data_IF_092896518750
#
_entry.id   IF_092896518750
#
_cell.length_a   1.000
_cell.length_b   1.000
_cell.length_c   1.000
_cell.angle_alpha   90.00
_cell.angle_beta   90.00
_cell.angle_gamma   90.00
#
_symmetry.space_group_name_H-M   'P 1'
#
loop_
_entity.id
_entity.type
_entity.pdbx_description
1 polymer ?
#
# COMPACT_ATOMS: atom_id res chain seq x y z
N UNK A 1 8.70 -15.83 40.82
CA UNK A 1 7.20 -15.16 41.52
C UNK A 1 6.34 -15.06 40.55
N UNK A 2 6.16 -15.84 39.56
CA UNK A 2 5.24 -15.91 37.97
C UNK A 2 4.12 -15.03 38.19
N UNK A 3 4.16 -14.05 37.47
CA UNK A 3 3.05 -13.28 37.22
C UNK A 3 2.50 -13.62 36.02
N UNK A 4 1.26 -14.55 35.99
CA UNK A 4 0.23 -15.25 34.88
C UNK A 4 -0.75 -14.07 34.61
N UNK A 5 -0.15 -13.33 33.58
CA UNK A 5 -0.81 -12.37 33.15
C UNK A 5 -1.95 -12.84 32.46
N UNK A 6 -3.01 -13.14 32.54
CA UNK A 6 -4.49 -14.23 32.27
C UNK A 6 -5.10 -13.05 30.52
N UNK A 7 -5.58 -14.45 30.39
CA UNK A 7 -6.58 -14.09 29.37
C UNK A 7 -7.32 -13.07 28.99
N UNK A 8 -7.52 -12.05 30.21
CA UNK A 8 -8.62 -11.06 30.45
C UNK A 8 -7.94 -9.44 30.11
N UNK A 9 -6.62 -9.36 29.64
CA UNK A 9 -6.05 -8.51 28.88
C UNK A 9 -6.53 -7.44 27.28
N UNK A 10 -6.86 -8.83 26.39
CA UNK A 10 -7.69 -8.49 25.28
C UNK A 10 -9.12 -8.50 25.32
N UNK A 11 -9.97 -8.64 26.56
CA UNK A 11 -10.91 -8.18 26.01
C UNK A 11 -11.28 -6.81 26.64
N UNK A 12 -9.99 -6.19 27.73
CA UNK A 12 -10.37 -4.92 28.10
C UNK A 12 -9.49 -3.94 27.37
N UNK A 13 -9.39 -4.17 25.94
CA UNK A 13 -8.66 -3.53 25.15
C UNK A 13 -10.10 -3.21 23.94
N UNK A 14 -11.09 -4.11 23.83
CA UNK A 14 -11.41 -4.13 22.75
C UNK A 14 -12.96 -3.76 23.38
N UNK A 15 -13.54 -3.69 24.63
CA UNK A 15 -14.16 -3.18 25.20
C UNK A 15 -13.69 -1.50 25.33
N UNK A 16 -12.60 -0.79 25.60
CA UNK A 16 -12.73 0.96 25.84
C UNK A 16 -12.82 1.09 24.53
N UNK A 17 -11.96 0.31 23.36
CA UNK A 17 -13.06 1.22 22.10
C UNK A 17 -14.40 1.13 21.15
N UNK A 18 -14.85 -0.12 22.31
CA UNK A 18 -16.19 0.21 22.39
C UNK A 18 -17.51 1.45 22.55
N UNK A 19 -16.65 1.77 24.19
CA UNK A 19 -17.12 2.52 25.33
C UNK A 19 -16.94 4.29 24.38
N UNK A 20 -16.30 4.17 23.37
CA UNK A 20 -15.84 5.60 22.70
C UNK A 20 -16.50 5.56 21.17
N UNK A 21 -17.59 4.77 20.89
CA UNK A 21 -18.53 5.16 19.60
C UNK A 21 -19.87 5.98 19.93
N UNK A 22 -20.00 6.91 19.51
CA UNK A 22 -21.28 7.51 19.28
C UNK A 22 -22.34 6.87 19.09
N UNK A 23 -23.51 6.61 19.56
CA UNK A 23 -24.51 5.75 19.00
C UNK A 23 -25.13 6.46 17.64
N UNK A 24 -24.70 5.55 16.23
CA UNK A 24 -25.10 6.15 14.98
C UNK A 24 -26.16 5.05 14.85
N UNK A 25 -27.33 6.65 15.06
CA UNK A 25 -28.31 6.56 13.69
C UNK A 25 -28.22 6.13 12.55
N UNK A 26 -28.75 4.97 12.52
CA UNK A 26 -28.44 4.35 10.91
C UNK A 26 -29.75 5.70 10.34
N UNK A 27 -29.45 6.22 9.02
CA UNK A 27 -30.04 6.95 7.59
C UNK A 27 -29.84 5.39 7.04
N UNK A 28 -30.92 5.27 6.69
CA UNK A 28 -31.29 4.34 5.78
C UNK A 28 -31.36 4.81 4.38
N UNK A 29 -30.21 4.83 3.72
CA UNK A 29 -30.00 5.19 2.16
C UNK A 29 -30.44 4.07 1.40
N UNK A 30 -31.54 3.60 0.65
CA UNK A 30 -31.88 2.54 0.02
C UNK A 30 -31.04 2.51 -1.31
N UNK A 31 -30.19 1.59 -1.30
CA UNK A 31 -29.33 1.24 -2.25
C UNK A 31 -29.99 0.97 -3.78
N UNK A 32 -29.85 1.70 -4.56
CA UNK A 32 -30.95 0.60 -5.90
C UNK A 32 -29.30 0.00 -6.91
N UNK A 33 -29.01 -1.08 -6.63
CA UNK A 33 -28.08 -1.76 -7.73
C UNK A 33 -28.51 -1.87 -9.03
N UNK A 34 -27.91 -1.61 -9.83
CA UNK A 34 -28.19 -1.99 -11.31
C UNK A 34 -27.35 -2.47 -11.66
N UNK A 35 -28.31 -3.93 -11.71
CA UNK A 35 -27.24 -4.98 -12.49
C UNK A 35 -26.72 -4.85 -13.66
N UNK A 36 -27.09 -4.02 -14.58
CA UNK A 36 -26.70 -3.86 -16.09
C UNK A 36 -25.34 -2.91 -16.09
N UNK A 37 -25.16 -2.31 -15.16
CA UNK A 37 -24.03 -1.39 -15.23
C UNK A 37 -22.74 -1.78 -15.30
N UNK A 38 -21.87 -1.83 -16.15
CA UNK A 38 -20.68 -2.25 -16.40
C UNK A 38 -19.70 -1.76 -15.26
N UNK A 39 -18.80 -3.32 -14.12
CA UNK A 39 -18.08 -3.49 -12.94
C UNK A 39 -17.50 -1.58 -12.93
N UNK A 40 -17.68 -0.75 -11.84
CA UNK A 40 -16.85 0.26 -11.76
C UNK A 40 -16.04 -0.20 -11.46
N UNK A 41 -14.51 0.02 -12.58
CA UNK A 41 -13.41 -0.43 -12.10
C UNK A 41 -12.65 0.52 -10.65
N UNK A 42 -13.50 -0.03 -9.33
CA UNK A 42 -12.80 0.43 -8.34
C UNK A 42 -11.52 0.11 -8.04
N UNK A 43 -10.49 0.14 -8.94
CA UNK A 43 -9.36 0.31 -8.50
C UNK A 43 -8.73 1.69 -9.09
N UNK A 44 -9.56 2.29 -9.42
CA UNK A 44 -8.85 3.81 -9.91
C UNK A 44 -9.55 4.64 -8.53
N UNK A 45 -8.61 5.07 -8.18
CA UNK A 45 -8.86 6.39 -6.91
C UNK A 45 -7.33 6.40 -6.27
N UNK A 46 -5.72 6.30 -6.75
CA UNK A 46 -5.19 6.88 -6.67
C UNK A 46 -4.24 7.66 -7.83
N UNK A 47 -4.61 8.46 -8.29
CA UNK A 47 -4.26 9.29 -9.48
C UNK A 47 -5.34 10.26 -10.12
N UNK A 48 -4.84 11.04 -10.85
CA UNK A 48 -5.63 12.03 -11.24
C UNK A 48 -6.44 11.57 -12.15
N UNK A 49 -7.70 12.54 -12.16
CA UNK A 49 -8.85 11.39 -13.08
C UNK A 49 -8.62 11.30 -14.59
N UNK A 50 -8.98 9.59 -14.88
CA UNK A 50 -8.55 9.51 -16.58
C UNK A 50 -8.46 10.47 -17.61
N UNK A 51 -9.66 11.34 -17.56
CA UNK A 51 -9.59 12.57 -18.13
C UNK A 51 -8.64 13.82 -18.49
N UNK A 52 -7.85 13.60 -17.37
CA UNK A 52 -7.18 14.39 -17.14
C UNK A 52 -5.79 13.95 -17.65
N UNK A 53 -5.32 12.91 -17.31
CA UNK A 53 -4.74 12.28 -17.75
C UNK A 53 -4.59 11.39 -19.40
N UNK A 54 -5.53 11.52 -20.08
CA UNK A 54 -5.77 11.03 -21.86
C UNK A 54 -5.53 12.86 -22.17
N UNK A 55 -5.89 13.74 -21.47
CA UNK A 55 -5.62 15.36 -21.87
C UNK A 55 -4.17 15.58 -21.77
N UNK A 56 -3.57 15.27 -20.62
CA UNK A 56 -2.48 15.69 -20.66
C UNK A 56 -0.75 14.79 -21.69
N UNK A 57 -1.73 13.56 -21.60
CA UNK A 57 -0.85 12.95 -22.65
C UNK A 57 -0.82 13.75 -24.50
N UNK A 58 -1.97 14.03 -24.37
CA UNK A 58 -2.25 14.51 -25.74
C UNK A 58 -1.81 15.84 -25.84
N UNK A 59 -1.82 16.43 -25.16
CA UNK A 59 -1.09 17.81 -24.64
C UNK A 59 -0.08 18.17 -24.90
N UNK A 60 0.88 17.05 -23.96
CA UNK A 60 2.19 17.14 -23.98
C UNK A 60 2.70 16.17 -25.72
N UNK A 61 2.48 15.36 -26.41
CA UNK A 61 2.35 14.80 -27.44
C UNK A 61 2.18 15.55 -28.56
N UNK A 62 1.53 16.65 -28.81
CA UNK A 62 0.87 17.38 -29.81
C UNK A 62 2.85 17.61 -30.40
N UNK A 63 2.53 17.63 -31.78
CA UNK A 63 3.50 18.04 -32.54
C UNK A 63 3.57 19.63 -32.23
N UNK A 64 2.57 20.56 -31.58
CA UNK A 64 2.96 22.32 -31.97
C UNK A 64 2.87 22.33 -30.79
N UNK A 65 3.39 21.36 -29.94
CA UNK A 65 4.26 21.20 -27.89
C UNK A 65 5.15 21.58 -28.32
N UNK A 66 6.14 22.65 -27.76
CA UNK A 66 7.33 22.80 -27.04
C UNK A 66 7.79 21.68 -25.82
N UNK A 67 8.90 20.79 -25.83
CA UNK A 67 8.97 20.03 -24.47
C UNK A 67 10.03 20.43 -24.53
N UNK A 68 9.70 20.76 -22.50
CA UNK A 68 10.61 20.76 -21.90
C UNK A 68 11.03 19.59 -20.66
N UNK A 69 12.27 19.60 -20.11
CA UNK A 69 12.67 18.04 -19.06
C UNK A 69 13.87 18.64 -18.63
N UNK A 70 13.22 18.21 -16.90
CA UNK A 70 14.08 18.92 -15.88
C UNK A 70 13.98 20.18 -15.77
N UNK A 71 14.74 20.63 -15.24
CA UNK A 71 15.28 22.21 -14.26
C UNK A 71 15.19 23.20 -15.51
N UNK A 72 14.29 24.26 -15.54
CA UNK A 72 13.82 25.06 -17.30
C UNK A 72 13.78 26.53 -16.14
N UNK A 73 14.43 27.41 -16.77
CA UNK A 73 14.59 28.71 -16.06
C UNK A 73 14.05 29.81 -17.51
N UNK A 74 12.57 30.47 -17.54
CA UNK A 74 12.64 31.65 -18.37
C UNK A 74 12.90 32.95 -17.48
N UNK A 75 14.41 33.68 -17.95
CA UNK A 75 14.71 35.03 -17.10
C UNK A 75 13.64 36.19 -17.13
N UNK A 76 13.63 37.08 -16.36
CA UNK A 76 12.95 38.31 -17.11
C UNK A 76 12.86 38.94 -18.37
N UNK A 77 12.45 39.29 -19.00
CA UNK A 77 12.86 40.03 -20.13
C UNK A 77 12.57 38.69 -21.40
N UNK A 78 12.41 37.33 -21.01
CA UNK A 78 12.56 36.98 -22.15
C UNK A 78 10.70 36.17 -22.60
N UNK A 79 10.30 36.44 -23.87
CA UNK A 79 8.82 35.97 -24.17
C UNK A 79 9.23 34.76 -24.56
N UNK A 80 8.09 33.82 -24.54
CA UNK A 80 7.57 32.86 -25.59
C UNK A 80 6.47 32.49 -25.80
N UNK A 81 6.19 32.71 -26.85
CA UNK A 81 4.74 32.28 -27.69
C UNK A 81 4.50 31.01 -27.88
N UNK A 82 3.59 30.03 -27.19
CA UNK A 82 3.04 28.95 -27.71
C UNK A 82 2.83 27.70 -27.03
N UNK A 83 2.36 26.53 -27.17
CA UNK A 83 2.44 25.46 -26.46
C UNK A 83 3.31 25.10 -25.31
N UNK A 84 3.66 24.72 -23.89
CA UNK A 84 4.88 24.90 -23.43
C UNK A 84 4.66 23.35 -22.26
N UNK A 85 4.71 22.53 -22.63
CA UNK A 85 4.70 21.29 -22.02
C UNK A 85 6.13 20.94 -20.79
N UNK A 86 6.15 20.45 -19.88
CA UNK A 86 7.42 20.49 -18.79
C UNK A 86 7.51 19.12 -17.95
N UNK A 87 8.07 17.98 -18.33
CA UNK A 87 7.94 16.66 -17.49
C UNK A 87 9.00 16.37 -16.46
N UNK A 88 8.99 16.49 -15.40
CA UNK A 88 9.93 16.50 -14.03
C UNK A 88 10.63 17.56 -13.66
N UNK A 89 11.02 17.85 -12.56
CA UNK A 89 11.68 18.85 -12.25
C UNK A 89 11.09 20.27 -12.07
N UNK A 90 11.90 21.48 -12.54
CA UNK A 90 11.50 22.96 -11.78
C UNK A 90 11.16 23.82 -13.37
N UNK A 91 9.77 24.68 -13.78
CA UNK A 91 9.93 24.87 -14.69
C UNK A 91 9.79 26.54 -14.30
N UNK A 92 10.68 27.07 -14.12
CA UNK A 92 10.77 28.57 -13.07
C UNK A 92 10.75 29.78 -14.40
N UNK A 93 9.61 30.69 -14.35
CA UNK A 93 9.12 31.58 -15.21
C UNK A 93 8.93 33.18 -14.31
N UNK A 94 10.65 33.73 -15.33
CA UNK A 94 10.52 35.19 -14.97
C UNK A 94 10.17 36.01 -15.62
N UNK A 95 9.88 35.80 -17.12
CA UNK A 95 9.31 36.44 -18.55
C UNK A 95 7.85 36.52 -18.83
N UNK A 96 7.51 36.22 -19.42
CA UNK A 96 6.42 36.07 -20.49
C UNK A 96 6.02 34.85 -21.48
N UNK A 97 4.74 34.26 -20.87
CA UNK A 97 4.04 33.35 -21.47
C UNK A 97 3.22 33.45 -21.99
N UNK A 98 3.00 33.36 -23.51
CA UNK A 98 1.59 33.65 -24.18
C UNK A 98 1.39 31.85 -24.89
N UNK A 99 0.28 31.30 -24.25
CA UNK A 99 -0.37 29.92 -24.60
C UNK A 99 -0.06 29.30 -23.40
N UNK A 100 -1.14 27.87 -23.36
CA UNK A 100 -0.96 27.36 -22.39
C UNK A 100 0.10 26.51 -22.30
N UNK A 101 0.19 26.17 -20.54
CA UNK A 101 1.19 25.39 -20.39
C UNK A 101 0.52 23.90 -19.17
N UNK A 102 1.45 23.01 -19.69
CA UNK A 102 1.59 21.63 -18.90
C UNK A 102 2.51 21.51 -18.14
N UNK A 103 2.19 20.81 -16.48
CA UNK A 103 3.80 20.29 -16.07
C UNK A 103 3.05 18.68 -15.49
N UNK A 104 3.83 18.24 -16.04
CA UNK A 104 3.92 16.79 -15.56
C UNK A 104 4.98 16.10 -14.76
N UNK A 105 4.82 15.48 -13.65
CA UNK A 105 5.49 15.37 -12.38
C UNK A 105 6.18 16.09 -11.88
N UNK A 106 6.23 17.44 -12.21
CA UNK A 106 6.80 18.61 -11.49
C UNK A 106 6.38 19.51 -10.75
N UNK A 107 7.38 20.83 -10.91
CA UNK A 107 6.83 22.31 -9.95
C UNK A 107 6.40 23.06 -10.70
N UNK A 108 6.09 23.96 -11.22
CA UNK A 108 5.89 25.49 -11.86
C UNK A 108 5.79 26.28 -11.03
N UNK A 109 7.34 27.54 -10.95
CA UNK A 109 7.16 28.19 -10.10
C UNK A 109 6.98 29.32 -11.24
N UNK A 110 5.92 30.86 -11.01
CA UNK A 110 6.12 32.09 -11.56
C UNK A 110 6.56 32.53 -10.40
N UNK A 111 7.40 33.65 -10.87
CA UNK A 111 8.56 34.31 -10.15
C UNK A 111 7.77 35.89 -10.05
N UNK A 112 8.11 36.80 -9.57
CA UNK A 112 7.70 38.24 -9.39
C UNK A 112 7.23 38.69 -10.46
N UNK A 113 7.96 39.25 -11.16
CA UNK A 113 7.89 39.20 -12.65
C UNK A 113 7.32 38.54 -13.63
N UNK A 114 6.79 37.41 -13.46
CA UNK A 114 6.06 36.58 -14.24
C UNK A 114 4.55 37.19 -14.89
N UNK A 115 4.49 36.66 -16.29
CA UNK A 115 3.51 37.00 -17.15
C UNK A 115 2.89 35.94 -17.76
N UNK A 116 1.76 35.18 -17.36
CA UNK A 116 1.54 33.76 -18.29
C UNK A 116 -0.40 34.35 -18.76
N UNK A 117 0.14 34.21 -19.84
CA UNK A 117 -1.50 34.75 -20.68
C UNK A 117 -1.54 33.65 -21.47
N UNK A 118 -2.90 31.96 -20.93
CA UNK A 118 -3.04 30.86 -21.18
C UNK A 118 -3.54 29.83 -20.06
N UNK A 119 -4.03 28.76 -20.39
CA UNK A 119 -4.67 27.62 -19.85
C UNK A 119 -3.56 26.92 -18.93
N UNK A 120 -3.08 26.59 -17.39
CA UNK A 120 -2.01 26.14 -16.82
C UNK A 120 -2.81 24.60 -16.35
N UNK A 121 -2.03 23.82 -16.80
CA UNK A 121 -2.28 22.53 -16.21
C UNK A 121 -1.36 21.61 -15.87
N UNK A 122 -1.28 21.88 -14.19
CA UNK A 122 0.26 20.64 -13.33
C UNK A 122 -0.41 19.65 -12.67
N UNK A 123 0.47 18.41 -12.83
CA UNK A 123 -0.43 16.90 -12.43
C UNK A 123 0.88 16.26 -11.91
N UNK A 124 0.48 15.62 -10.82
CA UNK A 124 2.08 15.39 -9.99
C UNK A 124 3.05 15.93 -9.55
N UNK A 125 2.29 17.37 -9.51
CA UNK A 125 3.25 18.41 -9.58
C UNK A 125 3.01 19.38 -8.41
N UNK A 126 3.39 20.82 -8.49
CA UNK A 126 3.07 21.59 -7.50
C UNK A 126 3.03 23.33 -8.14
N UNK A 127 2.01 24.35 -8.33
CA UNK A 127 2.21 25.49 -8.78
C UNK A 127 2.44 26.28 -7.28
N UNK A 128 3.70 26.93 -7.62
CA UNK A 128 3.94 28.07 -6.87
C UNK A 128 4.38 29.32 -7.38
N UNK A 129 3.37 30.27 -6.52
CA UNK A 129 3.34 31.81 -7.50
C UNK A 129 3.28 32.78 -6.86
N UNK A 130 4.59 33.65 -6.74
CA UNK A 130 5.34 34.69 -6.07
C UNK A 130 4.36 35.51 -6.02
N UNK A 131 4.83 36.74 -4.99
CA UNK A 131 3.95 38.12 -5.22
C UNK A 131 4.45 38.81 -6.31
N UNK A 132 3.22 39.25 -7.14
CA UNK A 132 3.97 39.82 -8.55
C UNK A 132 3.62 39.47 -9.57
N UNK A 133 3.46 37.85 -9.52
CA UNK A 133 3.05 37.10 -10.80
C UNK A 133 1.99 37.61 -11.15
N UNK A 134 1.50 37.77 -12.72
CA UNK A 134 0.43 37.48 -13.55
C UNK A 134 0.02 36.37 -14.08
N UNK A 135 -1.26 35.99 -14.32
CA UNK A 135 -1.54 34.77 -14.91
C UNK A 135 -2.88 35.41 -15.01
N UNK A 136 -3.33 35.14 -16.37
CA UNK A 136 -5.15 35.07 -17.18
C UNK A 136 -5.06 33.55 -17.80
N UNK A 137 -6.06 33.39 -17.47
CA UNK A 137 -6.54 31.50 -17.93
C UNK A 137 -7.51 30.32 -17.29
N UNK A 138 -7.29 29.91 -17.35
CA UNK A 138 -7.93 28.47 -16.12
C UNK A 138 -6.45 27.63 -15.87
N UNK A 139 -6.84 27.83 -14.29
CA UNK A 139 -5.92 26.72 -13.91
C UNK A 139 -6.45 25.51 -12.78
N UNK A 140 -5.50 24.46 -13.50
CA UNK A 140 -6.07 23.51 -12.82
C UNK A 140 -4.56 22.31 -12.20
N UNK A 141 -4.40 22.08 -10.31
CA UNK A 141 -3.71 21.65 -10.14
C UNK A 141 -4.24 20.53 -9.75
N UNK A 142 -3.70 19.28 -10.01
CA UNK A 142 -3.76 18.02 -9.66
C UNK A 142 -2.29 17.60 -8.74
N UNK A 143 -2.72 16.81 -7.15
CA UNK A 143 -1.06 16.69 -6.61
C UNK A 143 -0.64 15.32 -6.72
N UNK A 144 -2.21 14.08 -7.27
CA UNK A 144 -1.51 12.95 -7.52
C UNK A 144 -0.23 13.04 -8.29
N UNK A 145 0.38 11.75 -8.65
CA UNK A 145 1.43 11.79 -9.79
C UNK A 145 0.87 11.25 -10.60
N UNK A 146 1.06 11.59 -11.99
CA UNK A 146 0.78 10.96 -13.77
C UNK A 146 1.12 9.89 -13.58
N UNK A 147 0.53 9.05 -14.08
CA UNK A 147 0.89 7.70 -14.36
C UNK A 147 1.45 7.24 -15.96
N UNK A 148 2.36 7.96 -15.89
CA UNK A 148 2.99 8.15 -17.34
C UNK A 148 4.71 8.04 -17.36
N UNK A 149 5.40 7.94 -18.33
CA UNK A 149 6.64 7.34 -18.74
C UNK A 149 7.08 8.30 -19.57
N UNK A 150 7.96 8.62 -19.54
CA UNK A 150 8.74 9.23 -21.27
C UNK A 150 10.05 8.52 -21.86
N UNK A 151 9.13 8.27 -23.26
CA UNK A 151 9.83 7.29 -24.23
C UNK A 151 11.15 7.86 -24.33
N UNK A 152 11.96 7.62 -25.07
CA UNK A 152 13.33 7.85 -25.77
C UNK A 152 13.04 8.77 -26.76
N UNK A 153 12.48 9.16 -27.20
CA UNK A 153 11.36 9.85 -28.50
C UNK A 153 11.20 10.97 -27.98
N UNK A 154 10.97 11.37 -26.41
CA UNK A 154 9.98 12.52 -25.82
C UNK A 154 8.94 12.33 -25.64
N UNK A 155 8.11 11.04 -26.66
CA UNK A 155 6.57 11.28 -26.25
C UNK A 155 6.56 10.96 -24.67
N UNK A 156 5.08 11.20 -24.07
CA UNK A 156 4.46 10.58 -22.71
C UNK A 156 4.00 9.37 -23.39
N UNK A 157 3.62 8.44 -22.39
CA UNK A 157 2.55 7.22 -22.66
C UNK A 157 2.24 7.04 -21.16
N UNK A 158 1.25 6.50 -21.24
CA UNK A 158 0.60 5.58 -19.93
C UNK A 158 1.62 4.55 -19.24
N UNK A 159 2.41 4.95 -18.60
CA UNK A 159 2.53 3.60 -17.04
C UNK A 159 1.56 2.61 -17.19
N UNK A 160 1.42 1.44 -17.50
CA UNK A 160 0.81 0.46 -17.42
C UNK A 160 1.67 -0.05 -16.09
N UNK A 161 0.86 0.39 -15.17
CA UNK A 161 0.96 -0.56 -13.75
C UNK A 161 0.80 -1.84 -14.35
N UNK A 162 1.95 -2.85 -14.31
CA UNK A 162 1.52 -3.81 -14.08
C UNK A 162 1.12 -4.49 -13.03
N UNK A 163 -0.70 -4.80 -13.63
CA UNK A 163 -1.68 -5.15 -12.71
C UNK A 163 -1.10 -6.65 -11.90
N UNK A 164 -0.76 -6.95 -10.92
CA UNK A 164 -0.57 -8.06 -10.90
C UNK A 164 -1.45 -9.31 -10.83
N UNK A 165 -1.62 -10.78 -11.21
CA UNK A 165 -2.67 -10.97 -11.19
C UNK A 165 -3.87 -11.49 -9.88
N UNK A 166 -3.02 -10.78 -9.03
CA UNK A 166 -3.77 -10.66 -7.70
C UNK A 166 -4.16 -9.71 -7.64
N UNK A 167 -4.25 -8.56 -8.69
CA UNK A 167 -4.98 -7.46 -8.37
C UNK A 167 -6.24 -7.60 -9.23
N UNK A 168 -6.27 -8.86 -10.25
CA UNK A 168 -7.28 -9.23 -10.98
C UNK A 168 -8.29 -10.07 -10.41
N UNK A 169 -8.05 -10.66 -9.06
CA UNK A 169 -8.99 -11.49 -8.45
C UNK A 169 -9.27 -10.85 -7.00
N UNK A 170 -9.53 -9.34 -7.41
CA UNK A 170 -9.37 -8.82 -5.68
C UNK A 170 -10.67 -7.44 -6.29
N UNK A 171 -11.64 -8.05 -5.51
CA UNK A 171 -13.04 -7.14 -5.22
C UNK A 171 -13.13 -6.05 -4.11
N UNK A 172 -12.86 -4.73 -4.52
CA UNK A 172 -13.39 -3.56 -3.55
C UNK A 172 -13.92 -2.70 -3.76
N UNK A 173 -15.08 -2.67 -3.11
CA UNK A 173 -16.14 -1.13 -2.70
C UNK A 173 -15.76 -0.60 -1.72
N UNK A 174 -15.45 0.93 -1.71
CA UNK A 174 -14.91 2.35 -1.10
C UNK A 174 -16.30 2.97 -0.91
N UNK A 175 -16.94 3.54 0.17
CA UNK A 175 -17.83 4.41 0.45
C UNK A 175 -17.53 5.22 2.03
N UNK A 176 -18.13 6.54 1.55
CA UNK A 176 -17.54 7.51 2.23
C UNK A 176 -18.68 8.00 3.25
N UNK A 177 -18.68 8.13 4.44
CA UNK A 177 -19.70 8.33 5.47
C UNK A 177 -19.34 9.32 6.32
N UNK A 178 -19.38 10.96 6.53
CA UNK A 178 -18.99 12.00 6.58
C UNK A 178 -17.56 11.95 6.70
N UNK A 179 -16.55 11.76 7.95
CA UNK A 179 -15.30 11.95 7.81
C UNK A 179 -14.55 10.85 7.90
N UNK A 180 -15.83 8.87 7.73
CA UNK A 180 -14.76 7.68 7.52
C UNK A 180 -15.63 7.00 6.64
N UNK A 181 -14.19 6.68 6.02
CA UNK A 181 -13.69 6.27 4.31
C UNK A 181 -13.96 4.40 5.13
N UNK A 182 -15.23 3.98 4.74
CA UNK A 182 -15.34 2.58 4.51
C UNK A 182 -14.51 1.48 2.95
N UNK A 183 -13.70 0.33 3.23
CA UNK A 183 -13.72 -0.25 2.15
C UNK A 183 -13.83 -1.37 2.58
N UNK A 184 -14.70 -1.90 2.08
CA UNK A 184 -15.07 -3.71 1.85
C UNK A 184 -13.88 -4.60 0.75
N UNK A 185 -13.03 -5.69 1.32
CA UNK A 185 -12.03 -6.11 0.19
C UNK A 185 -12.74 -7.44 0.40
N UNK A 186 -12.34 -8.18 -0.85
CA UNK A 186 -12.77 -9.84 -1.49
C UNK A 186 -11.81 -9.82 -2.36
N UNK A 187 -10.30 -10.57 -1.51
CA UNK A 187 -9.11 -11.13 -2.19
C UNK A 187 -8.76 -12.20 -2.49
N UNK A 188 -8.13 -12.74 -3.00
CA UNK A 188 -7.17 -13.92 -2.90
C UNK A 188 -6.20 -13.33 -1.70
N UNK A 189 -6.47 -14.50 -0.40
CA UNK A 189 -5.21 -13.90 0.45
C UNK A 189 -3.51 -14.02 0.55
N UNK A 190 -3.60 -14.32 -0.83
CA UNK A 190 -1.81 -15.12 -1.11
C UNK A 190 -1.97 -15.76 -2.05
N UNK A 191 -0.86 -16.73 -2.04
CA UNK A 191 -0.99 -18.03 -3.63
C UNK A 191 -1.19 -19.14 -3.48
N UNK A 192 -1.78 -19.81 -3.99
CA UNK A 192 -2.19 -21.30 -3.89
C UNK A 192 -1.10 -22.06 -3.06
N UNK A 193 -1.00 -22.91 -1.99
CA UNK A 193 -0.02 -23.87 -1.32
C UNK A 193 -0.83 -24.84 -0.96
N UNK A 194 0.07 -25.94 -0.31
CA UNK A 194 -0.35 -27.18 0.03
C UNK A 194 -0.72 -27.02 1.16
N UNK A 195 -0.84 -25.81 1.73
CA UNK A 195 -1.89 -26.06 3.14
C UNK A 195 -2.68 -25.21 3.70
N UNK A 196 -2.97 -24.12 2.58
CA UNK A 196 -4.38 -23.69 2.82
C UNK A 196 -4.67 -23.71 1.44
N UNK A 197 -4.74 -24.66 0.46
CA UNK A 197 -5.00 -24.42 -1.20
C UNK A 197 -4.95 -22.90 -1.33
N UNK A 198 -6.03 -22.73 -2.42
CA UNK A 198 -6.57 -21.02 -2.09
C UNK A 198 -6.86 -20.20 -0.90
N UNK A 199 -6.09 -19.33 -0.23
CA UNK A 199 -6.36 -18.35 0.94
C UNK A 199 -7.53 -17.68 0.02
N UNK A 200 -8.62 -17.13 0.61
CA UNK A 200 -9.67 -16.19 0.82
C UNK A 200 -10.10 -14.91 1.45
N UNK A 201 -9.21 -14.41 1.52
CA UNK A 201 -9.47 -12.90 2.30
C UNK A 201 -10.68 -12.02 2.02
N UNK A 202 -11.61 -11.14 2.99
CA UNK A 202 -12.51 -10.49 2.95
C UNK A 202 -12.43 -9.55 4.09
N UNK A 203 -13.11 -8.60 4.07
CA UNK A 203 -13.51 -7.98 5.56
C UNK A 203 -13.37 -6.33 5.01
N UNK A 204 -13.91 -5.36 5.89
CA UNK A 204 -13.90 -4.42 5.66
C UNK A 204 -12.64 -3.37 6.37
N UNK A 205 -12.10 -2.47 5.89
CA UNK A 205 -11.16 -0.94 5.72
C UNK A 205 -11.42 0.21 6.33
N UNK A 206 -11.54 0.29 7.51
CA UNK A 206 -12.05 1.98 8.12
C UNK A 206 -10.86 2.57 8.01
N UNK A 207 -11.30 3.84 7.56
CA UNK A 207 -10.00 5.39 7.37
C UNK A 207 -10.77 6.31 7.93
N UNK A 208 -10.29 7.02 9.39
CA UNK A 208 -10.86 7.63 9.81
C UNK A 208 -9.88 9.07 9.53
N UNK A 209 -9.87 10.03 9.44
CA UNK A 209 -9.05 11.76 9.25
C UNK A 209 -9.93 12.47 10.30
N UNK A 210 -9.35 12.63 12.01
CA UNK A 210 -10.52 13.63 12.47
C UNK A 210 -9.79 14.57 12.66
N UNK A 211 -8.77 14.79 12.26
CA UNK A 211 -8.05 16.29 12.00
C UNK A 211 -7.22 16.24 10.84
N UNK A 212 -6.84 17.42 10.04
CA UNK A 212 -5.49 17.00 8.59
C UNK A 212 -4.33 16.40 9.23
N UNK A 213 -4.23 16.40 10.86
CA UNK A 213 -2.51 16.24 10.90
C UNK A 213 -2.62 14.68 11.73
N UNK A 214 -4.27 14.21 11.36
CA UNK A 214 -4.36 13.17 11.92
C UNK A 214 -4.93 11.99 11.23
N UNK A 215 -4.91 10.29 11.32
CA UNK A 215 -5.55 9.32 10.79
C UNK A 215 -5.17 8.33 11.54
N UNK A 216 -6.73 7.47 11.88
CA UNK A 216 -6.79 6.73 12.40
C UNK A 216 -7.72 4.93 11.24
N UNK A 217 -6.55 4.15 11.35
CA UNK A 217 -6.89 2.90 10.11
C UNK A 217 -7.47 1.95 10.96
N UNK A 218 -8.17 1.29 11.11
CA UNK A 218 -8.72 -0.17 11.44
C UNK A 218 -9.21 -1.03 10.45
N UNK A 219 -8.11 -1.99 9.92
CA UNK A 219 -8.23 -3.16 8.95
C UNK A 219 -8.73 -4.49 10.15
N UNK A 220 -9.88 -4.77 9.35
CA UNK A 220 -10.01 -6.13 10.10
C UNK A 220 -10.53 -7.40 8.74
N UNK A 221 -9.90 -8.34 8.73
CA UNK A 221 -9.22 -9.27 7.41
C UNK A 221 -9.95 -10.90 8.55
N UNK A 222 -11.23 -11.60 7.65
CA UNK A 222 -10.86 -13.11 7.93
C UNK A 222 -10.04 -13.52 6.46
N UNK A 223 -9.42 -14.57 7.21
CA UNK A 223 -8.99 -15.63 5.52
C UNK A 223 -9.55 -16.81 5.54
N UNK A 224 -10.36 -17.02 4.54
CA UNK A 224 -10.58 -18.69 4.82
C UNK A 224 -9.57 -19.38 3.80
N UNK A 225 -9.58 -20.63 4.36
CA UNK A 225 -8.37 -21.64 3.75
C UNK A 225 -9.39 -22.95 2.41
N UNK A 226 -9.30 -22.56 1.56
CA UNK A 226 -10.16 -23.66 0.38
C UNK A 226 -9.96 -24.59 0.71
N UNK A 227 -9.21 -25.26 0.87
CA UNK A 227 -8.56 -26.66 1.33
C UNK A 227 -8.57 -26.58 3.07
N UNK A 228 -9.11 -27.90 3.68
CA UNK A 228 -9.87 -27.71 4.68
C UNK A 228 -9.36 -29.31 5.41
N UNK A 229 -8.63 -29.31 6.53
CA UNK A 229 -9.20 -30.74 7.35
C UNK A 229 -10.24 -31.04 8.13
N UNK A 230 -11.57 -31.43 7.10
CA UNK A 230 -12.75 -32.05 7.37
C UNK A 230 -13.29 -31.28 7.92
N UNK A 231 -13.99 -32.16 9.30
CA UNK A 231 -15.45 -31.67 9.77
C UNK A 231 -14.98 -30.40 10.62
N UNK A 232 -14.05 -29.88 10.91
CA UNK A 232 -13.79 -28.68 11.52
C UNK A 232 -13.41 -27.31 11.45
N UNK A 233 -14.75 -26.70 10.88
CA UNK A 233 -14.66 -25.28 10.90
C UNK A 233 -13.47 -24.35 11.31
N UNK A 234 -12.90 -24.63 12.47
CA UNK A 234 -12.15 -23.92 13.38
C UNK A 234 -10.61 -24.14 13.03
N UNK A 235 -10.40 -24.66 12.23
CA UNK A 235 -8.73 -25.00 11.77
C UNK A 235 -8.42 -24.21 10.18
N UNK A 236 -9.78 -23.34 9.75
CA UNK A 236 -9.66 -23.65 8.06
C UNK A 236 -10.07 -21.88 7.93
N UNK A 237 -9.60 -21.14 9.16
CA UNK A 237 -10.21 -19.76 9.48
C UNK A 237 -9.05 -19.05 9.94
N UNK A 238 -8.05 -18.31 9.09
CA UNK A 238 -7.71 -17.49 9.81
C UNK A 238 -8.02 -15.77 9.77
N UNK A 239 -7.25 -15.17 10.42
CA UNK A 239 -7.69 -13.39 11.09
C UNK A 239 -6.51 -12.92 11.03
N UNK A 240 -6.78 -11.67 10.46
CA UNK A 240 -5.79 -10.37 10.77
C UNK A 240 -6.60 -9.28 11.24
N UNK A 241 -6.11 -8.49 12.65
CA UNK A 241 -6.95 -7.14 12.71
C UNK A 241 -5.77 -6.18 13.42
N UNK A 242 -5.99 -5.50 12.26
CA UNK A 242 -4.50 -4.04 12.60
C UNK A 242 -5.41 -2.58 13.07
N UNK A 243 -5.00 -2.38 13.55
CA UNK A 243 -5.23 -0.67 13.90
C UNK A 243 -3.80 0.21 13.85
N UNK A 244 -3.96 1.17 13.20
CA UNK A 244 -3.18 1.87 13.64
C UNK A 244 -3.72 3.56 13.92
N UNK A 245 -3.11 4.03 14.51
CA UNK A 245 -3.50 5.70 14.50
C UNK A 245 -1.70 6.61 14.31
N UNK A 246 -2.12 7.32 13.44
CA UNK A 246 -1.07 8.52 13.23
C UNK A 246 -1.15 9.80 13.19
N UNK A 247 0.06 10.36 13.46
CA UNK A 247 0.09 12.22 13.66
C UNK A 247 1.16 12.46 12.80
N UNK A 248 1.62 13.39 12.54
CA UNK A 248 2.19 13.98 11.72
C UNK A 248 3.74 14.13 12.01
N UNK A 249 4.32 13.27 13.15
CA UNK A 249 5.43 13.02 13.90
C UNK A 249 5.78 11.47 14.83
N UNK A 250 4.14 11.26 15.08
CA UNK A 250 4.24 9.88 15.76
C UNK A 250 3.10 8.97 14.99
N UNK A 251 3.50 7.45 15.28
CA UNK A 251 2.16 6.70 15.17
C UNK A 251 2.22 5.33 16.16
N UNK A 252 1.31 4.64 16.58
CA UNK A 252 1.04 3.05 17.21
C UNK A 252 0.32 2.85 16.25
N UNK A 253 0.73 1.33 16.29
CA UNK A 253 0.08 0.13 15.46
C UNK A 253 -0.31 -0.73 16.48
N UNK A 254 -1.62 -1.39 16.70
CA UNK A 254 -1.56 -2.59 17.15
C UNK A 254 -2.40 -3.75 16.10
N UNK A 255 -1.98 -5.20 15.98
CA UNK A 255 -1.97 -5.66 15.69
C UNK A 255 -2.45 -7.24 16.68
N UNK A 256 -3.52 -8.14 15.79
CA UNK A 256 -3.99 -9.72 16.34
C UNK A 256 -4.19 -10.60 15.20
N UNK A 257 -3.23 -11.35 14.86
CA UNK A 257 -3.57 -12.19 14.23
C UNK A 257 -2.91 -13.81 13.98
N UNK A 258 -3.42 -14.65 13.36
CA UNK A 258 -3.32 -16.10 13.13
C UNK A 258 -3.28 -16.20 11.30
N UNK A 259 -2.01 -16.54 11.01
CA UNK A 259 -1.55 -16.38 9.92
C UNK A 259 -0.75 -17.50 9.48
N UNK A 260 -0.85 -18.32 8.55
CA UNK A 260 0.25 -18.90 7.73
C UNK A 260 1.44 -18.48 6.91
N UNK A 261 2.68 -18.38 7.64
CA UNK A 261 3.79 -17.28 6.84
C UNK A 261 5.09 -18.79 6.17
N UNK A 262 5.45 -18.55 5.26
CA UNK A 262 6.29 -19.26 4.65
C UNK A 262 7.88 -19.02 5.94
N UNK A 263 8.53 -20.56 6.41
CA UNK A 263 9.68 -20.25 7.27
C UNK A 263 10.58 -19.84 6.30
N UNK A 264 10.75 -19.74 5.18
CA UNK A 264 12.41 -19.32 4.42
C UNK A 264 12.42 -18.38 3.25
N UNK A 265 13.13 -17.29 2.94
CA UNK A 265 12.88 -17.08 1.46
C UNK A 265 13.28 -17.47 0.65
N UNK A 266 12.57 -17.85 -0.33
CA UNK A 266 12.75 -18.47 -1.76
C UNK A 266 13.11 -17.53 -2.85
N UNK A 267 13.95 -18.33 -3.28
CA UNK A 267 14.15 -17.57 -5.28
C UNK A 267 13.49 -17.53 -5.78
N UNK A 268 11.99 -18.48 -6.03
CA UNK A 268 10.60 -18.47 -6.72
C UNK A 268 9.68 -17.27 -5.63
N UNK A 269 9.36 -16.40 -6.91
CA UNK A 269 7.94 -15.36 -6.06
C UNK A 269 7.04 -16.26 -5.57
N UNK A 270 6.64 -15.57 -4.48
CA UNK A 270 5.20 -16.27 -3.90
C UNK A 270 4.37 -16.59 -5.33
N UNK A 271 3.98 -16.50 -6.56
CA UNK A 271 3.14 -15.97 -7.37
C UNK A 271 3.89 -17.17 -8.32
N UNK A 272 4.89 -17.23 -8.27
CA UNK A 272 4.97 -18.68 -9.46
C UNK A 272 5.34 -19.64 -8.36
N UNK A 273 5.60 -19.69 -7.36
CA UNK A 273 5.13 -21.18 -6.21
C UNK A 273 3.79 -21.64 -6.66
N UNK A 274 2.66 -20.54 -6.36
CA UNK A 274 1.47 -20.97 -6.15
C UNK A 274 1.26 -21.75 -7.46
N UNK A 275 1.51 -21.00 -8.65
CA UNK A 275 0.92 -21.22 -9.91
C UNK A 275 1.94 -22.76 -9.85
N UNK A 276 2.99 -22.83 -9.97
CA UNK A 276 3.69 -24.63 -9.84
C UNK A 276 3.14 -25.69 -8.62
N UNK A 277 2.06 -24.89 -7.52
CA UNK A 277 1.69 -25.79 -6.71
C UNK A 277 -0.06 -25.77 -7.28
N UNK A 278 -0.62 -24.84 -8.04
CA UNK A 278 -2.18 -25.10 -8.62
C UNK A 278 -1.67 -25.75 -9.62
N UNK A 279 -1.37 -25.92 -10.32
CA UNK A 279 -0.85 -26.68 -11.81
C UNK A 279 -0.02 -27.75 -11.66
N UNK A 280 0.81 -28.05 -10.99
CA UNK A 280 1.88 -28.92 -11.58
C UNK A 280 1.85 -29.70 -10.04
N UNK A 281 0.87 -29.65 -9.25
CA UNK A 281 1.48 -30.27 -7.73
C UNK A 281 2.66 -29.87 -7.00
N UNK A 282 3.44 -28.76 -7.51
CA UNK A 282 4.80 -28.65 -7.04
C UNK A 282 5.17 -27.51 -6.18
N UNK A 283 4.88 -27.15 -4.88
CA UNK A 283 4.94 -26.31 -3.78
C UNK A 283 6.70 -25.72 -3.40
N UNK A 284 7.32 -24.72 -3.28
CA UNK A 284 8.72 -25.18 -2.68
C UNK A 284 9.05 -24.31 -1.37
N UNK A 285 7.76 -23.65 -0.88
CA UNK A 285 7.75 -23.20 0.28
C UNK A 285 7.61 -24.31 1.17
N UNK A 286 8.34 -24.10 2.56
CA UNK A 286 7.91 -24.81 4.00
C UNK A 286 6.68 -23.31 4.32
N UNK A 287 5.78 -23.95 5.14
CA UNK A 287 4.91 -23.02 6.04
C UNK A 287 5.04 -22.96 7.16
N UNK A 288 4.64 -22.57 7.97
CA UNK A 288 4.38 -22.37 10.00
C UNK A 288 2.90 -21.63 10.16
N UNK A 289 2.22 -22.02 11.21
CA UNK A 289 1.27 -21.16 11.54
C UNK A 289 1.80 -20.16 12.78
N UNK A 290 1.29 -18.92 12.50
CA UNK A 290 2.01 -17.75 13.21
C UNK A 290 0.39 -16.98 14.03
N UNK A 291 0.44 -17.07 15.06
CA UNK A 291 -0.55 -16.82 15.76
C UNK A 291 -0.37 -15.77 17.05
N UNK A 292 -0.70 -14.89 17.21
CA UNK A 292 0.03 -13.49 17.93
C UNK A 292 -1.11 -12.37 18.29
N UNK A 293 -0.37 -11.44 18.47
CA UNK A 293 -0.71 -9.93 18.90
C UNK A 293 0.76 -9.44 19.32
N UNK A 294 0.42 -8.22 18.26
CA UNK A 294 2.01 -7.37 18.45
C UNK A 294 1.64 -5.88 18.06
N UNK A 295 2.38 -5.13 18.75
CA UNK A 295 2.20 -3.64 18.15
C UNK A 295 3.75 -3.02 18.02
N UNK A 296 3.16 -1.63 17.34
CA UNK A 296 4.51 -0.98 17.48
C UNK A 296 3.84 0.85 17.90
N UNK A 297 5.47 1.52 17.88
CA UNK A 297 5.17 3.01 17.78
C UNK A 297 5.95 3.47 17.65
N UNK A 298 6.10 4.69 16.56
CA UNK A 298 7.35 4.97 15.93
C UNK A 298 7.12 6.69 16.18
N UNK A 299 8.59 7.35 15.80
CA UNK A 299 8.41 8.48 16.21
C UNK A 299 9.48 8.90 14.86
N UNK A 300 8.79 10.47 14.48
CA UNK A 300 9.58 10.97 13.52
C UNK A 300 10.43 12.36 14.59
N UNK A 301 11.50 12.41 14.93
CA UNK A 301 11.76 13.92 15.59
C UNK A 301 12.34 14.48 14.90
N UNK A 302 12.66 14.10 13.46
CA UNK A 302 13.27 15.12 12.52
C UNK A 302 13.16 14.64 11.22
N UNK A 303 13.16 15.98 10.07
CA UNK A 303 13.01 14.85 8.86
C UNK A 303 14.00 14.23 8.48
N UNK A 304 13.32 12.96 7.58
CA UNK A 304 14.69 11.79 7.31
C UNK A 304 14.80 10.91 8.27
N UNK A 305 14.61 11.15 9.67
CA UNK A 305 14.91 10.21 11.08
C UNK A 305 13.40 9.56 11.28
N UNK A 306 13.45 8.30 11.14
CA UNK A 306 12.57 7.49 12.15
C UNK A 306 12.86 6.50 12.97
N UNK A 307 12.40 6.49 14.11
CA UNK A 307 12.93 5.47 15.20
C UNK A 307 11.41 4.60 15.29
N UNK A 308 11.50 3.26 15.21
CA UNK A 308 10.24 2.50 15.77
C UNK A 308 10.76 1.42 16.83
N UNK A 309 10.31 1.20 18.02
CA UNK A 309 10.08 0.06 18.58
C UNK A 309 9.30 -0.77 18.54
N UNK A 310 9.05 -1.88 18.65
CA UNK A 310 8.01 -3.00 18.25
C UNK A 310 8.05 -4.10 19.22
N UNK A 311 6.96 -4.71 19.62
CA UNK A 311 6.42 -6.12 20.14
C UNK A 311 5.89 -6.74 20.21
N UNK A 312 6.08 -8.37 19.73
CA UNK A 312 5.10 -9.29 19.48
C UNK A 312 5.15 -10.50 20.40
N UNK A 313 4.12 -10.79 20.41
CA UNK A 313 4.02 -12.26 20.94
C UNK A 313 3.15 -13.51 20.50
N UNK A 314 3.95 -14.15 19.86
CA UNK A 314 3.91 -15.25 18.62
C UNK A 314 3.47 -16.37 19.19
N UNK A 315 2.74 -17.34 18.53
CA UNK A 315 2.75 -18.83 19.18
C UNK A 315 2.86 -19.48 17.92
N UNK A 316 3.85 -19.73 17.32
CA UNK A 316 4.58 -20.97 16.22
C UNK A 316 4.15 -22.10 16.16
N UNK A 317 3.72 -22.69 15.46
CA UNK A 317 3.60 -24.05 15.20
C UNK A 317 3.48 -24.70 13.72
N UNK A 318 3.67 -26.02 13.88
CA UNK A 318 4.18 -26.61 12.94
C UNK A 318 2.68 -26.91 11.97
N UNK A 319 2.95 -27.15 10.69
CA UNK A 319 1.79 -27.13 9.67
C UNK A 319 1.76 -28.61 9.34
N UNK A 320 0.61 -28.93 8.89
CA UNK A 320 0.78 -30.21 7.91
C UNK A 320 0.19 -30.05 6.39
N UNK A 321 0.76 -30.84 5.39
CA UNK A 321 0.33 -30.70 4.31
C UNK A 321 -1.22 -31.65 4.32
N UNK A 322 -2.65 -30.68 3.76
CA UNK A 322 -3.82 -31.18 3.63
C UNK A 322 -3.88 -31.44 2.08
N UNK A 323 -2.89 -31.53 1.52
CA UNK A 323 -3.27 -32.38 0.10
C UNK A 323 -4.16 -31.54 -0.56
N UNK A 324 -4.50 -30.08 -1.22
CA UNK A 324 -5.73 -29.78 -1.62
C UNK A 324 -5.27 -30.29 -3.39
N UNK A 325 -6.44 -29.97 -4.02
CA UNK A 325 -6.37 -30.11 -4.98
C UNK A 325 -5.29 -29.71 -6.62
N UNK A 326 -4.75 -30.23 -7.65
CA UNK A 326 -4.20 -29.64 -8.51
C UNK A 326 -4.30 -29.81 -10.03
N UNK A 327 -4.38 -28.70 -11.09
CA UNK A 327 -5.26 -28.87 -12.15
C UNK A 327 -4.73 -30.06 -12.82
N UNK A 328 -3.58 -29.86 -13.42
CA UNK A 328 -2.83 -31.22 -14.42
C UNK A 328 -1.93 -32.53 -13.27
N UNK A 329 -2.45 -32.77 -11.87
CA UNK A 329 -1.73 -33.77 -11.15
C UNK A 329 -2.16 -33.76 -10.04
N UNK A 330 -2.95 -34.66 -9.96
CA UNK A 330 -3.87 -34.82 -8.59
C UNK A 330 -3.67 -36.64 -7.57
N UNK A 331 -2.93 -37.26 -8.73
CA UNK A 331 -2.68 -38.77 -8.42
C UNK A 331 -1.86 -39.18 -7.14
N UNK A 332 -1.08 -37.94 -6.83
CA UNK A 332 0.35 -37.81 -6.06
C UNK A 332 -0.18 -37.50 -4.39
N UNK A 333 0.39 -37.65 -3.30
CA UNK A 333 0.43 -37.21 -2.18
C UNK A 333 1.51 -35.68 -2.28
N UNK A 334 1.18 -35.10 -1.63
CA UNK A 334 1.85 -33.71 -1.34
C UNK A 334 3.05 -33.84 -0.78
N UNK A 335 4.08 -33.10 -1.12
CA UNK A 335 5.31 -33.00 -0.18
C UNK A 335 5.07 -32.70 1.19
N UNK A 336 5.56 -33.60 2.31
CA UNK A 336 4.97 -33.05 3.13
C UNK A 336 5.95 -31.93 4.26
N UNK A 337 5.13 -30.69 4.91
CA UNK A 337 6.12 -29.83 5.66
C UNK A 337 6.60 -30.33 6.73
N UNK A 338 8.01 -29.98 6.43
CA UNK A 338 8.28 -30.03 8.15
C UNK A 338 8.28 -29.44 8.77
N UNK A 339 8.71 -30.18 9.83
CA UNK A 339 8.42 -29.23 11.12
C UNK A 339 9.05 -28.17 11.98
N UNK A 340 8.52 -26.99 12.23
CA UNK A 340 9.92 -26.18 13.32
C UNK A 340 9.61 -26.47 14.71
N UNK A 341 10.32 -25.57 15.50
CA UNK A 341 10.33 -25.41 16.80
C UNK A 341 9.00 -24.82 17.21
N UNK A 342 8.28 -25.39 17.35
CA UNK A 342 6.80 -25.38 18.15
C UNK A 342 7.12 -24.11 19.53
N UNK A 343 6.40 -23.15 19.48
CA UNK A 343 6.53 -22.93 20.69
C UNK A 343 5.76 -21.76 21.21
N UNK A 344 6.10 -20.67 22.13
CA UNK A 344 5.90 -19.06 22.43
C UNK A 344 7.01 -18.58 22.26
N UNK A 345 6.96 -17.29 21.63
CA UNK A 345 8.13 -16.65 20.98
C UNK A 345 7.52 -14.85 21.31
N UNK A 346 8.70 -13.95 22.82
CA UNK A 346 8.44 -12.66 22.45
C UNK A 346 9.68 -11.97 21.47
N UNK A 347 9.22 -11.29 20.56
CA UNK A 347 10.24 -10.37 20.09
C UNK A 347 10.00 -9.39 20.21
N UNK A 348 11.21 -8.69 20.22
CA UNK A 348 11.16 -6.76 20.90
C UNK A 348 12.15 -6.70 19.57
N UNK A 349 11.81 -5.71 18.74
CA UNK A 349 12.65 -5.22 17.55
C UNK A 349 12.63 -3.34 17.61
N UNK A 350 14.05 -2.94 17.70
CA UNK A 350 14.24 -1.59 17.48
C UNK A 350 14.55 -1.23 15.84
N UNK A 351 14.30 -0.35 15.41
CA UNK A 351 14.21 -0.31 13.54
C UNK A 351 15.19 1.45 13.92
N UNK A 352 15.57 2.03 13.17
CA UNK A 352 15.84 3.14 12.90
C UNK A 352 16.31 3.10 11.29
N UNK A 353 15.52 3.95 10.43
CA UNK A 353 15.68 4.69 9.32
C UNK A 353 15.77 6.13 9.11
N UNK A 354 17.48 6.49 8.19
CA UNK A 354 17.54 7.63 8.58
C UNK A 354 17.83 7.90 6.34
N UNK A 355 16.76 8.46 6.01
CA UNK A 355 16.95 8.88 4.61
C UNK A 355 16.81 10.92 4.57
N UNK A 356 18.25 10.77 3.99
CA UNK A 356 18.08 12.15 3.24
C UNK A 356 18.25 12.17 1.79
N UNK A 357 17.76 11.15 1.21
CA UNK A 357 18.08 10.72 -0.62
C UNK A 357 17.11 12.56 -1.10
N UNK A 358 17.46 12.74 -2.13
CA UNK A 358 17.00 13.43 -2.72
C UNK A 358 15.34 13.38 -3.17
N UNK A 359 15.53 12.07 -4.23
CA UNK A 359 14.43 11.42 -4.50
C UNK A 359 14.23 10.14 -3.91
N UNK A 360 13.32 9.02 -4.05
CA UNK A 360 13.19 7.58 -3.60
C UNK A 360 13.96 6.69 -4.38
N UNK A 361 13.29 6.70 -5.46
CA UNK A 361 13.48 5.14 -6.53
C UNK A 361 14.79 5.73 -7.06
N UNK A 362 15.06 7.11 -7.65
CA UNK A 362 16.15 7.29 -8.51
C UNK A 362 16.96 8.35 -7.80
N UNK A 363 17.64 8.47 -6.13
CA UNK A 363 18.47 9.13 -5.63
C UNK A 363 19.49 9.74 -6.65
N UNK A 364 20.21 10.89 -6.86
CA UNK A 364 21.14 11.52 -6.95
C UNK A 364 21.91 11.98 -5.97
N UNK A 365 21.59 12.13 -5.21
CA UNK A 365 22.01 12.89 -3.44
C UNK A 365 21.48 12.42 -2.41
N UNK A 366 22.16 12.25 -1.48
CA UNK A 366 21.97 11.42 0.25
C UNK A 366 22.05 9.95 0.50
N UNK A 367 21.54 9.96 1.62
CA UNK A 367 21.96 8.65 2.41
C UNK A 367 20.65 7.91 2.72
N UNK A 368 20.42 6.49 2.24
CA UNK A 368 19.90 6.05 3.07
C UNK A 368 20.34 4.95 4.02
N UNK A 369 20.18 4.65 5.23
CA UNK A 369 20.71 3.64 6.58
C UNK A 369 19.53 3.12 7.42
N UNK A 370 19.35 2.17 6.98
CA UNK A 370 18.07 1.24 7.87
C UNK A 370 19.13 0.56 8.19
N UNK A 371 18.90 0.22 9.99
CA UNK A 371 19.35 -0.54 11.07
C UNK A 371 17.91 -0.99 11.70
N UNK A 372 18.15 -2.58 11.92
CA UNK A 372 17.63 -3.04 12.66
C UNK A 372 17.61 -4.15 13.42
N UNK A 373 17.66 -4.14 14.77
CA UNK A 373 17.96 -5.04 15.89
C UNK A 373 16.64 -5.87 16.25
N UNK A 374 16.49 -7.31 16.49
CA UNK A 374 15.84 -7.78 17.15
C UNK A 374 16.28 -8.80 17.98
N UNK A 375 15.47 -9.24 19.25
CA UNK A 375 15.78 -9.70 19.89
C UNK A 375 14.54 -10.42 20.33
N UNK A 376 14.07 -11.94 19.96
CA UNK A 376 13.41 -12.54 20.65
C UNK A 376 13.79 -13.92 21.73
N UNK A 377 12.90 -14.39 22.47
CA UNK A 377 13.13 -15.52 23.81
C UNK A 377 11.87 -16.31 23.43
N UNK A 378 11.87 -17.70 24.35
CA UNK A 378 10.82 -18.41 24.88
C UNK A 378 11.33 -19.26 25.41
N UNK A 379 10.66 -19.74 26.08
CA UNK A 379 10.28 -20.72 27.55
C UNK A 379 9.91 -21.78 27.05
N UNK A 380 9.50 -22.37 26.48
CA UNK A 380 8.45 -23.50 25.98
C UNK A 380 9.05 -23.92 24.39
N UNK A 381 9.80 -24.07 23.91
CA UNK A 381 10.48 -24.66 22.21
C UNK A 381 10.48 -25.77 22.55
N UNK A 382 9.67 -26.20 21.94
CA UNK A 382 9.72 -27.70 21.64
C UNK A 382 10.29 -28.58 20.14
N UNK A 383 11.85 -28.35 20.48
CA UNK A 383 12.32 -28.44 19.54
C UNK A 383 12.68 -29.45 18.17
N UNK A 384 12.86 -29.89 17.23
CA UNK A 384 12.84 -30.81 16.09
C UNK A 384 13.94 -31.86 16.49
N UNK A 385 13.72 -33.35 17.29
CA UNK A 385 15.12 -34.05 17.30
C UNK A 385 15.00 -34.17 16.17
N UNK A 386 15.45 -34.19 15.56
CA UNK A 386 16.65 -35.13 14.35
C UNK A 386 16.56 -36.45 14.55
N UNK A 387 16.62 -37.56 13.36
CA UNK A 387 17.17 -38.78 14.46
C UNK A 387 18.40 -38.71 14.06
N UNK A 388 19.32 -39.55 15.42
CA UNK A 388 21.07 -39.25 15.09
C UNK A 388 21.12 -40.29 13.59
#
# INVERSE_FOLDING_TARGET
MALRIGTTGAALALGMLLLLAPALRGQDSVIVIDPDAPPVDTLVHGGPPPGVIVELIAFHNDSATTRTSGDVTFPAGSSFEGRLAAYRGTLRIAGTVRGPIAVTNGTLQLQPTAEVDGDILVVGGRLIRAPGARHSGRERVFWDAAPVLRTPEGSLVLRERRRSLGDLATARTSFQTGRVRTTLLLATGGTYNRIEGLPIEFGPLFELRPTPQSALRLDLRGVLRTAGEGNRLTSDFGYNVRAEYRRTWFGVVGQVYSEVDPIEDHPLSASESGWSAFLLQRDYRDYFERRGVGGAAWVQPVRGLRLELSVRRDHERSLRAIDPWSLLRNGDRWRRNPLIDDGHFVTTGLQLDYDTRNERDFPSTGWLIRARVEHSTSDDVAPVVLPA
#
